data_IF_290447249362
#
_entry.id   IF_290447249362
#
_cell.length_a   1.000
_cell.length_b   1.000
_cell.length_c   1.000
_cell.angle_alpha   90.00
_cell.angle_beta   90.00
_cell.angle_gamma   90.00
#
_symmetry.space_group_name_H-M   'P 1'
#
loop_
_entity.id
_entity.type
_entity.pdbx_description
1 polymer ?
#
# COMPACT_ATOMS: atom_id res chain seq x y z
N UNK A 1 12.72 -3.27 -14.84
CA UNK A 1 11.97 -2.11 -15.07
C UNK A 1 10.70 -2.08 -14.57
N UNK A 2 10.61 -1.12 -13.61
CA UNK A 2 9.59 -0.84 -12.75
C UNK A 2 7.83 0.10 -13.32
N UNK A 3 8.65 -0.18 -14.81
CA UNK A 3 7.57 1.48 -15.77
C UNK A 3 7.62 0.42 -17.06
N UNK A 4 6.11 1.12 -17.32
CA UNK A 4 5.96 0.37 -18.95
C UNK A 4 7.04 1.13 -19.86
N UNK A 5 6.84 0.37 -21.28
CA UNK A 5 7.53 0.85 -22.42
C UNK A 5 6.54 2.55 -22.63
N UNK A 6 5.48 2.00 -23.00
CA UNK A 6 4.47 3.08 -23.41
C UNK A 6 4.21 4.53 -22.24
N UNK A 7 3.72 5.72 -23.40
CA UNK A 7 4.09 6.92 -22.21
C UNK A 7 2.38 6.90 -21.37
N UNK A 8 1.69 6.25 -22.20
CA UNK A 8 0.28 5.93 -21.23
C UNK A 8 0.37 5.73 -19.93
N UNK A 9 1.31 4.32 -20.39
CA UNK A 9 1.14 3.00 -19.90
C UNK A 9 2.29 3.45 -18.26
N UNK A 10 3.30 4.43 -19.04
CA UNK A 10 4.18 5.25 -17.83
C UNK A 10 3.99 6.30 -16.30
N UNK A 11 2.66 6.53 -17.53
CA UNK A 11 1.55 7.74 -16.80
C UNK A 11 0.59 7.38 -15.83
N UNK A 12 0.21 6.19 -16.24
CA UNK A 12 -1.11 5.43 -15.00
C UNK A 12 -0.18 5.01 -13.98
N UNK A 13 0.66 4.08 -14.35
CA UNK A 13 1.74 3.52 -13.51
C UNK A 13 2.05 4.68 -12.41
N UNK A 14 2.13 5.66 -12.85
CA UNK A 14 3.38 6.49 -11.74
C UNK A 14 1.75 7.44 -11.00
N UNK A 15 0.75 7.47 -11.61
CA UNK A 15 -0.50 7.91 -10.85
C UNK A 15 -0.98 6.87 -10.03
N UNK A 16 -0.86 5.93 -10.14
CA UNK A 16 -1.28 4.35 -9.52
C UNK A 16 -0.14 4.98 -8.11
N UNK A 17 1.03 4.96 -8.42
CA UNK A 17 1.96 5.11 -7.41
C UNK A 17 1.61 6.13 -6.10
N UNK A 18 1.47 7.07 -7.07
CA UNK A 18 1.34 8.54 -6.23
C UNK A 18 -0.24 8.66 -5.54
N UNK A 19 -0.98 7.75 -6.10
CA UNK A 19 -2.15 7.78 -4.30
C UNK A 19 -1.72 7.25 -3.83
N UNK A 20 -0.79 6.18 -3.49
CA UNK A 20 -0.21 5.89 -2.48
C UNK A 20 0.63 6.15 -1.93
N UNK A 21 1.81 6.96 -2.17
CA UNK A 21 2.81 8.01 -1.90
C UNK A 21 2.40 8.98 -1.41
N UNK A 22 1.54 9.79 -1.92
CA UNK A 22 1.27 10.90 -1.87
C UNK A 22 -0.18 11.17 -1.07
N UNK A 23 -1.21 10.07 -1.14
CA UNK A 23 -2.49 10.51 -0.39
C UNK A 23 -2.22 9.19 0.59
N UNK A 24 -1.77 8.27 0.94
CA UNK A 24 -1.89 6.92 2.08
C UNK A 24 -0.99 7.55 3.01
N UNK A 25 0.36 7.42 2.35
CA UNK A 25 1.57 7.42 2.98
C UNK A 25 2.19 8.72 3.95
N UNK A 26 1.75 10.01 3.43
CA UNK A 26 1.83 10.98 4.31
C UNK A 26 0.53 11.31 5.31
N UNK A 27 -0.26 10.99 5.78
CA UNK A 27 -1.18 10.93 6.57
C UNK A 27 -1.38 9.63 7.96
N UNK A 28 -0.57 8.91 7.46
CA UNK A 28 -0.37 7.37 7.99
C UNK A 28 1.59 7.47 8.98
N UNK A 29 1.83 8.42 8.13
CA UNK A 29 3.31 8.47 8.71
C UNK A 29 3.71 8.57 10.16
N UNK A 30 4.60 8.31 10.40
CA UNK A 30 5.40 8.19 12.19
C UNK A 30 5.31 9.60 12.60
N UNK A 31 5.64 10.84 11.76
CA UNK A 31 5.57 12.48 12.25
C UNK A 31 4.18 12.14 12.93
N UNK A 32 2.98 11.98 11.44
CA UNK A 32 1.62 12.44 11.91
C UNK A 32 1.43 11.69 13.25
N UNK A 33 1.45 10.47 13.17
CA UNK A 33 1.05 9.91 14.02
C UNK A 33 1.47 10.43 15.63
N UNK A 34 2.88 10.65 15.97
CA UNK A 34 3.43 11.56 16.82
C UNK A 34 3.40 12.72 17.46
N UNK A 35 2.68 13.22 16.12
CA UNK A 35 2.10 14.62 16.39
C UNK A 35 0.67 14.55 16.95
N UNK A 36 -0.59 13.86 16.67
CA UNK A 36 -1.27 12.78 17.22
C UNK A 36 -1.47 13.21 18.66
N UNK A 37 -0.43 12.21 18.96
CA UNK A 37 -0.30 11.22 20.40
C UNK A 37 0.24 12.94 21.25
N UNK A 38 1.14 13.67 20.88
CA UNK A 38 2.11 14.65 21.89
C UNK A 38 1.39 15.44 21.90
N UNK A 39 0.99 15.61 20.47
CA UNK A 39 0.56 17.71 20.43
C UNK A 39 -1.07 17.73 20.76
N UNK A 40 -2.05 16.61 20.08
CA UNK A 40 -3.65 16.64 20.31
C UNK A 40 -3.83 15.59 21.38
N UNK A 41 -3.04 14.70 22.21
CA UNK A 41 -3.39 14.01 23.18
C UNK A 41 -4.08 12.45 22.78
N UNK A 42 -4.09 12.39 21.28
CA UNK A 42 -4.95 10.91 20.65
C UNK A 42 -4.20 9.83 22.02
N UNK A 43 -4.72 9.15 22.58
CA UNK A 43 -4.17 7.85 22.81
C UNK A 43 -4.25 6.62 21.64
N UNK A 44 -3.90 5.82 21.90
CA UNK A 44 -3.82 4.52 20.71
C UNK A 44 -5.40 3.92 19.99
N UNK A 45 -5.71 3.59 20.32
CA UNK A 45 -7.40 3.74 20.31
C UNK A 45 -8.08 4.77 19.02
N UNK A 46 -7.59 5.85 19.35
CA UNK A 46 -7.87 6.84 18.68
C UNK A 46 -6.75 7.16 17.29
N UNK A 47 -5.83 6.61 17.78
CA UNK A 47 -4.39 7.06 16.36
C UNK A 47 -4.73 5.60 15.66
N UNK A 48 -5.56 4.29 16.00
CA UNK A 48 -5.82 3.52 15.43
C UNK A 48 -7.39 3.81 14.33
N UNK A 49 -8.11 4.25 14.93
CA UNK A 49 -9.19 4.81 14.08
C UNK A 49 -8.94 5.62 12.75
N UNK A 50 -7.61 6.99 13.55
CA UNK A 50 -7.59 7.39 12.27
C UNK A 50 -6.74 6.72 11.22
N UNK A 51 -5.58 5.83 11.63
CA UNK A 51 -4.94 4.83 10.53
C UNK A 51 -6.11 4.39 9.34
N UNK A 52 -6.85 3.48 10.48
CA UNK A 52 -7.66 2.53 9.45
C UNK A 52 -8.89 3.76 8.76
N UNK A 53 -9.18 4.64 8.97
CA UNK A 53 -10.06 5.76 8.17
C UNK A 53 -8.92 5.67 7.07
N UNK A 54 -7.68 6.78 7.06
CA UNK A 54 -7.11 6.83 6.10
C UNK A 54 -6.96 5.78 4.86
N UNK A 55 -6.70 4.50 5.56
CA UNK A 55 -6.27 3.38 4.62
C UNK A 55 -7.89 2.95 3.83
N UNK A 56 -8.74 3.08 4.88
CA UNK A 56 -10.11 2.31 3.98
C UNK A 56 -10.37 3.77 2.78
N UNK A 57 -10.24 5.30 3.14
CA UNK A 57 -10.41 6.22 2.11
C UNK A 57 -9.28 5.55 0.85
N UNK A 58 -8.20 5.83 1.08
CA UNK A 58 -7.06 5.12 0.05
C UNK A 58 -7.43 4.25 -0.56
N UNK A 59 -7.91 3.43 0.00
CA UNK A 59 -8.03 1.31 -0.59
C UNK A 59 -9.13 1.53 -1.49
N UNK A 60 -10.35 2.41 -1.03
CA UNK A 60 -11.52 2.28 -1.64
C UNK A 60 -11.34 2.92 -3.01
N UNK A 61 -10.55 4.12 -3.01
CA UNK A 61 -10.24 4.71 -4.47
C UNK A 61 -9.27 3.93 -5.43
N UNK A 62 -8.01 3.16 -4.53
CA UNK A 62 -7.20 2.59 -5.84
C UNK A 62 -7.51 1.07 -5.93
N UNK A 63 -8.70 0.64 -5.21
CA UNK A 63 -9.15 -0.98 -5.75
C UNK A 63 -10.14 -0.30 -7.13
N UNK A 64 -10.91 0.99 -7.01
CA UNK A 64 -11.83 1.40 -8.55
C UNK A 64 -10.64 2.33 -9.45
N UNK A 65 -9.77 2.30 -8.93
CA UNK A 65 -8.27 2.55 -10.33
C UNK A 65 -8.08 1.08 -10.28
N UNK A 66 -7.96 0.06 -9.83
CA UNK A 66 -7.42 -1.43 -10.96
C UNK A 66 -8.72 -1.81 -11.14
N UNK A 67 -9.86 -1.45 -11.04
CA UNK A 67 -10.88 -2.36 -11.32
C UNK A 67 -11.42 -1.42 -12.70
N UNK A 68 -11.03 -0.27 -13.11
CA UNK A 68 -11.44 0.61 -14.45
C UNK A 68 -9.87 0.23 -15.46
N UNK A 69 -8.99 -0.05 -14.36
CA UNK A 69 -7.80 -0.06 -15.88
C UNK A 69 -8.37 -1.31 -16.66
N UNK A 70 -7.74 -1.31 -17.99
CA UNK A 70 -7.78 -2.50 -18.65
C UNK A 70 -6.68 -3.06 -18.89
N UNK A 71 -5.95 -2.92 -18.00
CA UNK A 71 -4.36 -3.72 -17.69
C UNK A 71 -5.10 -4.82 -16.70
N UNK A 72 -5.38 -6.07 -17.71
CA UNK A 72 -5.56 -7.21 -16.71
C UNK A 72 -4.05 -7.84 -16.30
N UNK A 73 -3.69 -9.17 -15.22
CA UNK A 73 -3.00 -9.12 -14.39
C UNK A 73 -2.61 -9.72 -13.47
N UNK A 74 -1.41 -10.05 -13.03
CA UNK A 74 -1.59 -10.45 -11.51
C UNK A 74 -0.97 -9.07 -10.74
N UNK A 75 -0.20 -7.86 -11.23
CA UNK A 75 0.02 -7.00 -10.23
C UNK A 75 -0.85 -5.92 -10.71
N UNK A 76 -1.03 -4.37 -10.43
CA UNK A 76 -1.22 -3.13 -10.42
C UNK A 76 -1.39 -2.90 -11.82
N UNK A 77 -0.22 -3.25 -12.64
CA UNK A 77 -0.02 -3.30 -14.36
C UNK A 77 0.32 -4.27 -14.75
N UNK A 78 -0.78 -5.45 -15.30
CA UNK A 78 -0.02 -6.33 -16.17
C UNK A 78 0.44 -7.64 -15.59
N UNK A 79 1.34 -7.89 -16.00
CA UNK A 79 2.01 -9.49 -15.60
C UNK A 79 3.38 -9.54 -15.19
N UNK A 80 4.04 -7.91 -14.54
CA UNK A 80 4.87 -7.74 -13.91
C UNK A 80 5.02 -6.58 -13.17
N UNK A 81 5.95 -6.91 -12.06
CA UNK A 81 5.85 -5.49 -11.10
C UNK A 81 6.17 -4.45 -11.70
N UNK A 82 5.27 -3.53 -10.91
CA UNK A 82 5.80 -2.03 -11.45
C UNK A 82 5.90 -1.18 -9.99
N UNK A 83 6.24 0.38 -10.44
CA UNK A 83 6.59 1.38 -9.62
C UNK A 83 4.91 0.99 -8.39
N UNK A 84 3.99 1.00 -9.19
CA UNK A 84 2.38 0.88 -7.91
C UNK A 84 2.36 -0.09 -6.89
N UNK A 85 2.93 -1.60 -7.70
CA UNK A 85 2.75 -2.66 -6.54
C UNK A 85 4.15 -2.16 -5.37
N UNK A 86 5.15 -1.60 -5.68
CA UNK A 86 6.35 -1.48 -4.83
C UNK A 86 5.74 -0.31 -3.60
N UNK A 87 5.31 0.76 -4.33
CA UNK A 87 4.24 1.50 -3.31
C UNK A 87 3.03 0.60 -2.71
N UNK A 88 2.37 -0.28 -3.17
CA UNK A 88 1.16 -0.86 -2.69
C UNK A 88 1.97 -1.58 -1.33
N UNK A 89 2.34 -2.75 -2.22
CA UNK A 89 2.79 -4.21 -1.17
C UNK A 89 3.11 -3.46 0.08
N UNK A 90 3.78 -2.71 0.61
CA UNK A 90 3.81 -2.15 2.09
C UNK A 90 3.24 -1.29 2.85
N UNK A 91 1.87 -0.60 1.59
CA UNK A 91 1.05 0.14 2.33
C UNK A 91 -0.09 -1.00 2.30
N UNK A 92 -0.19 -1.94 2.04
CA UNK A 92 -0.96 -3.21 2.52
C UNK A 92 -0.24 -4.10 4.35
N UNK A 93 0.50 -4.42 3.84
CA UNK A 93 1.47 -4.79 5.29
C UNK A 93 0.77 -3.71 6.75
N UNK A 94 1.47 -2.10 6.12
CA UNK A 94 0.92 -1.33 7.09
C UNK A 94 -0.66 -1.25 7.87
N UNK A 95 -1.18 -1.77 6.84
CA UNK A 95 -2.89 -2.27 6.99
C UNK A 95 -3.14 -3.41 7.81
N UNK A 96 -2.76 -4.22 7.41
CA UNK A 96 -3.01 -5.70 8.11
C UNK A 96 -1.86 -5.46 9.46
N UNK A 97 -1.02 -4.28 9.61
CA UNK A 97 -0.11 -4.04 11.08
C UNK A 97 -1.16 -3.67 11.90
N UNK A 98 -2.31 -2.90 11.57
CA UNK A 98 -2.84 -1.86 12.23
C UNK A 98 -4.56 -2.20 12.27
N UNK A 99 -4.89 -3.48 11.43
CA UNK A 99 -5.95 -4.50 11.71
C UNK A 99 -6.74 -3.85 10.76
N UNK A 100 -6.97 -3.93 9.89
CA UNK A 100 -7.65 -3.02 8.65
C UNK A 100 -8.42 -3.83 7.93
N UNK A 101 -9.56 -4.06 7.65
CA UNK A 101 -10.30 -4.86 7.55
C UNK A 101 -9.93 -4.83 5.46
N UNK A 102 -9.64 -6.24 4.76
CA UNK A 102 -9.24 -5.55 3.75
C UNK A 102 -10.38 -6.71 2.47
N UNK A 103 -11.22 -6.94 3.18
CA UNK A 103 -12.39 -7.83 2.44
C UNK A 103 -13.16 -6.90 1.82
N UNK A 104 -13.43 -5.98 1.31
CA UNK A 104 -13.66 -5.08 0.75
C UNK A 104 -12.86 -4.97 -0.56
N UNK A 105 -11.44 -5.08 -0.44
CA UNK A 105 -10.85 -4.85 -1.77
C UNK A 105 -10.33 -5.99 -2.64
N UNK A 106 -10.90 -7.03 -3.40
CA UNK A 106 -10.05 -8.35 -3.93
C UNK A 106 -9.32 -7.99 -4.33
N UNK A 107 -9.15 -7.02 -5.82
CA UNK A 107 -8.71 -6.99 -6.12
C UNK A 107 -7.03 -6.29 -5.61
N UNK A 108 -7.10 -5.77 -4.24
CA UNK A 108 -5.53 -5.88 -3.71
C UNK A 108 -5.56 -6.74 -3.01
N UNK A 109 -6.59 -6.86 -2.85
CA UNK A 109 -5.88 -8.86 -1.96
C UNK A 109 -5.09 -9.79 -2.56
N UNK A 110 -5.94 -9.82 -3.98
CA UNK A 110 -4.99 -10.65 -5.36
C UNK A 110 -3.78 -10.45 -5.66
N UNK A 111 -3.81 -8.74 -5.67
CA UNK A 111 -2.22 -8.39 -6.11
C UNK A 111 -1.21 -8.57 -4.62
N UNK A 112 -1.70 -8.54 -3.34
CA UNK A 112 -0.80 -8.93 -2.43
C UNK A 112 -0.65 -10.28 -2.26
N UNK A 113 -1.82 -11.73 -2.36
CA UNK A 113 -0.99 -12.63 -2.53
C UNK A 113 -0.46 -13.07 -3.08
N UNK A 114 -0.35 -12.67 -4.39
CA UNK A 114 0.32 -12.88 -6.01
C UNK A 114 2.10 -12.34 -5.51
N UNK A 115 1.65 -11.00 -5.05
CA UNK A 115 3.43 -10.30 -4.63
C UNK A 115 4.16 -11.25 -3.47
N UNK A 116 3.34 -11.57 -1.81
CA UNK A 116 3.92 -12.48 -1.05
C UNK A 116 4.38 -13.94 -1.38
N UNK A 117 4.02 -14.41 -2.94
CA UNK A 117 3.95 -15.33 -3.29
C UNK A 117 5.58 -15.50 -4.01
N UNK A 118 6.17 -13.98 -4.56
CA UNK A 118 7.91 -14.20 -4.70
C UNK A 118 8.51 -13.96 -4.12
N UNK A 119 9.61 -14.74 -4.21
CA UNK A 119 10.72 -14.24 -3.44
C UNK A 119 11.76 -13.35 -3.41
N UNK A 120 11.20 -12.68 -3.97
CA UNK A 120 11.50 -10.69 -4.19
C UNK A 120 10.72 -10.24 -2.67
N UNK A 121 9.70 -9.73 -3.45
CA UNK A 121 8.80 -9.18 -2.20
C UNK A 121 8.61 -10.00 -0.75
N UNK A 122 9.10 -11.70 -0.60
CA UNK A 122 9.49 -11.68 0.96
C UNK A 122 10.32 -11.79 1.55
N UNK A 123 11.90 -11.32 0.79
CA UNK A 123 13.21 -10.91 1.15
C UNK A 123 12.78 -9.72 1.45
N UNK A 124 12.06 -8.51 0.90
CA UNK A 124 12.24 -7.53 1.06
C UNK A 124 11.00 -7.06 2.02
N UNK A 125 10.37 -8.18 3.13
CA UNK A 125 9.76 -7.85 4.09
C UNK A 125 10.42 -7.41 5.24
N UNK A 126 9.49 -6.55 5.68
CA UNK A 126 10.77 -6.16 7.36
C UNK A 126 11.08 -6.92 8.42
N UNK A 127 10.62 -8.21 8.50
CA UNK A 127 10.75 -8.98 9.22
C UNK A 127 12.14 -9.97 8.62
N UNK A 128 12.42 -9.75 7.26
CA UNK A 128 13.53 -10.32 6.85
C UNK A 128 14.67 -9.92 6.80
N UNK A 129 14.63 -8.25 7.19
CA UNK A 129 15.74 -7.30 6.91
C UNK A 129 17.04 -7.63 8.36
N UNK A 130 18.18 -7.11 8.07
CA UNK A 130 18.91 -7.03 8.87
C UNK A 130 19.01 -6.79 10.27
N UNK A 131 18.29 -5.91 10.11
CA UNK A 131 18.14 -4.86 11.61
C UNK A 131 16.70 -5.12 11.96
N UNK A 132 15.89 -5.91 11.61
CA UNK A 132 14.25 -6.88 11.76
C UNK A 132 14.73 -6.83 13.83
N UNK A 133 14.12 -6.09 14.43
CA UNK A 133 14.34 -6.83 15.92
C UNK A 133 13.40 -7.77 15.86
N UNK A 134 14.42 -8.83 16.74
CA UNK A 134 14.08 -10.25 17.30
C UNK A 134 13.35 -9.98 18.69
N UNK A 135 11.87 -9.93 18.18
CA UNK A 135 10.83 -10.19 19.40
C UNK A 135 11.02 -10.85 19.78
#
# INVERSE_FOLDING_TARGET
QLLPSSIEGRAHVRGMAHQIAMEMHPLNNLRVLKYLENELGLKEEKKSIWYQHWIAEGFNAFEKTLKNSDSEGHFCFGDRPSLADVCLIPQVYNGLRFKCDLSGYPRIQSIWDHCMNLDVFKRAAPENQLDAKTG
#
